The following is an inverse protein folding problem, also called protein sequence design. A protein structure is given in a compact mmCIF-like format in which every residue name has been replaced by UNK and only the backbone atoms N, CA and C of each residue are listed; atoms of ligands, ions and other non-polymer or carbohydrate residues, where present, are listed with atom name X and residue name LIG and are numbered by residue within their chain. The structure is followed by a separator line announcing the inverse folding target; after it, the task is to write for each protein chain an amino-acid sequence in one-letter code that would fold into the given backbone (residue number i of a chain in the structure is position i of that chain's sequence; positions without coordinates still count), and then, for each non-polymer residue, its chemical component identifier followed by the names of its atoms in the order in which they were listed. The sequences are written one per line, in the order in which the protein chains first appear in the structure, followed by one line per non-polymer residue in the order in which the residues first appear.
data_IF_206760335471
#
_entry.id   IF_206760335471
#
_cell.length_a   1.000
_cell.length_b   1.000
_cell.length_c   1.000
_cell.angle_alpha   90.00
_cell.angle_beta   90.00
_cell.angle_gamma   90.00
#
_symmetry.space_group_name_H-M   'P 1'
#
loop_
_entity.id
_entity.type
_entity.pdbx_description
1 polymer ?
#
# COMPACT_ATOMS: atom_id res chain seq x y z
N UNK A 1 -21.29 -6.90 -10.45
CA UNK A 1 -20.11 -7.11 -10.58
C UNK A 1 -19.87 -8.02 -10.72
N UNK A 2 -18.69 -8.60 -10.75
CA UNK A 2 -17.89 -10.23 -10.94
C UNK A 2 -16.99 -9.86 -9.61
N UNK A 3 -16.75 -11.25 -9.47
CA UNK A 3 -15.85 -11.28 -8.15
C UNK A 3 -14.47 -11.50 -8.61
N UNK A 4 -13.48 -11.77 -8.22
CA UNK A 4 -11.90 -11.76 -8.71
C UNK A 4 -11.47 -12.92 -8.36
N UNK A 5 -11.00 -14.04 -9.31
CA UNK A 5 -10.74 -15.70 -9.37
C UNK A 5 -9.22 -16.26 -9.41
N UNK A 6 -8.38 -14.78 -9.35
CA UNK A 6 -7.00 -14.65 -9.24
C UNK A 6 -6.40 -13.85 -8.01
N UNK A 7 -5.25 -14.15 -7.52
CA UNK A 7 -4.46 -12.20 -6.95
C UNK A 7 -4.26 -11.41 -7.81
N UNK A 8 -4.34 -11.37 -9.05
CA UNK A 8 -3.91 -10.14 -9.97
C UNK A 8 -5.70 -9.87 -9.99
N UNK A 9 -6.28 -10.32 -10.12
CA UNK A 9 -7.56 -9.82 -10.07
C UNK A 9 -8.17 -8.90 -9.13
N UNK A 10 -7.33 -9.75 -8.27
CA UNK A 10 -7.40 -9.10 -6.04
C UNK A 10 -7.17 -7.63 -6.41
N UNK A 11 -6.15 -7.76 -6.55
CA UNK A 11 -5.53 -6.78 -7.06
C UNK A 11 -6.25 -5.74 -7.92
N UNK A 12 -6.31 -5.87 -9.13
CA UNK A 12 -7.38 -4.87 -9.72
C UNK A 12 -8.46 -4.48 -9.33
N UNK A 13 -9.28 -5.59 -8.80
CA UNK A 13 -10.51 -5.09 -8.07
C UNK A 13 -10.49 -4.34 -6.71
N UNK A 14 -9.49 -4.03 -6.24
CA UNK A 14 -8.68 -3.24 -4.87
C UNK A 14 -8.86 -2.19 -5.17
N UNK A 15 -7.76 -1.91 -6.37
CA UNK A 15 -7.00 -0.63 -7.23
C UNK A 15 -8.25 0.29 -7.41
N UNK A 16 -8.94 -0.88 -8.05
CA UNK A 16 -10.63 0.12 -8.54
C UNK A 16 -11.57 0.69 -8.20
N UNK A 17 -11.97 -0.15 -6.20
CA UNK A 17 -12.33 0.55 -5.64
C UNK A 17 -12.31 1.85 -4.96
N UNK A 18 -11.07 1.55 -4.45
CA UNK A 18 -10.17 2.73 -4.39
C UNK A 18 -10.35 4.02 -4.94
N UNK A 19 -9.92 3.84 -6.28
CA UNK A 19 -10.18 4.71 -7.44
C UNK A 19 -11.00 5.27 -6.96
N UNK A 20 -12.51 4.43 -7.15
CA UNK A 20 -13.96 4.99 -7.51
C UNK A 20 -13.73 6.12 -5.76
N UNK A 21 -13.60 5.48 -5.52
CA UNK A 21 -14.25 6.51 -3.14
C UNK A 21 -12.95 7.60 -3.63
N UNK A 22 -11.91 7.87 -4.64
CA UNK A 22 -10.99 8.62 -4.19
C UNK A 22 -11.86 9.86 -5.62
N UNK A 23 -12.05 9.18 -6.90
CA UNK A 23 -12.77 10.34 -7.52
C UNK A 23 -14.41 10.46 -7.59
N UNK A 24 -14.61 9.96 -6.63
CA UNK A 24 -16.32 10.09 -6.28
C UNK A 24 -16.64 11.29 -4.97
N UNK A 25 -15.30 11.16 -4.20
CA UNK A 25 -15.52 12.03 -3.18
C UNK A 25 -14.38 12.64 -2.83
N UNK A 26 -13.20 13.30 -3.57
CA UNK A 26 -11.82 14.11 -3.69
C UNK A 26 -12.06 15.22 -2.62
N UNK A 27 -12.91 15.65 -2.97
CA UNK A 27 -13.54 17.10 -2.37
C UNK A 27 -13.78 17.33 -1.13
N UNK A 28 -14.23 15.90 -0.34
CA UNK A 28 -14.59 15.71 0.93
C UNK A 28 -13.17 14.85 1.84
N UNK A 29 -12.07 14.45 0.99
CA UNK A 29 -10.99 13.25 1.25
C UNK A 29 -10.06 14.50 2.01
N UNK A 30 -9.91 14.63 3.10
CA UNK A 30 -8.93 15.80 3.64
C UNK A 30 -7.91 14.46 4.42
N UNK A 31 -6.95 15.00 3.54
CA UNK A 31 -5.71 13.83 3.64
C UNK A 31 -5.20 14.14 4.82
N UNK A 32 -4.61 12.54 5.69
CA UNK A 32 -4.51 11.99 6.96
C UNK A 32 -4.46 10.83 6.93
N UNK A 33 -3.64 10.33 8.29
CA UNK A 33 -2.54 9.10 8.23
C UNK A 33 -4.02 8.35 8.19
N UNK A 34 -4.87 8.23 9.07
CA UNK A 34 -6.24 7.80 9.10
C UNK A 34 -7.08 7.35 8.14
N UNK A 35 -7.06 8.50 7.01
CA UNK A 35 -7.60 8.18 5.41
C UNK A 35 -6.91 7.41 4.75
N UNK A 36 -5.52 8.09 4.72
CA UNK A 36 -4.68 6.69 3.82
C UNK A 36 -4.56 5.25 4.31
N UNK A 37 -4.79 5.31 5.79
CA UNK A 37 -5.00 3.79 6.28
C UNK A 37 -6.49 3.31 6.03
N UNK A 38 -7.35 3.86 5.65
CA UNK A 38 -8.82 3.25 5.44
C UNK A 38 -9.05 2.82 3.87
N UNK A 39 -7.93 3.98 3.18
CA UNK A 39 -7.63 3.84 1.92
C UNK A 39 -6.90 2.21 1.69
N UNK A 40 -5.92 2.10 2.13
CA UNK A 40 -4.73 1.15 2.08
C UNK A 40 -5.52 -0.29 2.51
N UNK A 41 -6.10 0.02 3.56
CA UNK A 41 -7.31 -1.21 3.82
C UNK A 41 -8.20 -1.67 3.04
N UNK A 42 -8.81 -0.85 2.28
CA UNK A 42 -9.84 -1.05 1.05
C UNK A 42 -8.95 -1.48 -0.24
N UNK A 43 -7.97 -1.12 -0.20
CA UNK A 43 -7.24 -1.44 -1.35
C UNK A 43 -6.73 -2.98 -1.20
N UNK A 44 -6.74 -3.93 -0.04
CA UNK A 44 -6.54 -4.91 0.60
C UNK A 44 -8.00 -5.58 0.42
N UNK A 45 -8.68 -5.47 0.47
CA UNK A 45 -9.66 -6.01 0.63
C UNK A 45 -10.61 -7.38 0.31
N UNK A 46 -9.87 -7.56 -1.42
CA UNK A 46 -10.22 -8.55 -1.95
C UNK A 46 -8.53 -9.87 -2.19
N UNK A 47 -7.96 -9.13 -1.28
CA UNK A 47 -6.55 -9.85 -1.10
C UNK A 47 -6.23 -10.44 0.17
N UNK A 48 -6.31 -11.74 -0.21
CA UNK A 48 -5.99 -13.41 1.07
C UNK A 48 -5.11 -12.70 2.65
N UNK A 49 -4.33 -11.81 2.26
CA UNK A 49 -3.29 -11.05 3.35
C UNK A 49 -3.90 -9.91 3.83
N UNK A 50 -3.59 -10.26 5.44
CA UNK A 50 -4.43 -9.13 5.92
C UNK A 50 -3.61 -7.69 6.37
N UNK A 51 -2.45 -7.48 5.74
CA UNK A 51 -1.87 -6.28 5.51
C UNK A 51 -2.40 -5.09 5.50
N UNK A 52 -3.62 -4.83 5.07
CA UNK A 52 -4.24 -3.26 4.44
C UNK A 52 -4.18 -3.07 5.90
N UNK A 53 -4.27 -1.54 5.99
CA UNK A 53 -4.58 -0.75 6.50
C UNK A 53 -3.52 -0.40 7.72
N UNK A 54 -2.61 -1.02 7.92
CA UNK A 54 -1.76 -0.68 8.95
C UNK A 54 -0.25 -0.51 8.39
N UNK A 55 0.61 0.44 9.33
CA UNK A 55 1.55 0.68 8.41
C UNK A 55 2.77 -0.45 8.43
N UNK A 56 3.84 -0.60 7.83
CA UNK A 56 5.32 -1.05 7.81
C UNK A 56 4.80 -1.66 9.52
N UNK A 57 5.24 -2.92 9.77
CA UNK A 57 5.90 -3.47 10.73
C UNK A 57 7.69 -4.02 11.00
N UNK A 58 7.99 -3.95 9.92
CA UNK A 58 9.57 -4.29 9.50
C UNK A 58 10.07 -3.70 8.43
N UNK A 59 11.20 -3.48 8.98
CA UNK A 59 11.88 -2.41 7.71
C UNK A 59 11.89 -3.44 6.35
N UNK A 60 12.09 -1.80 5.52
CA UNK A 60 12.04 -2.70 4.06
C UNK A 60 12.83 -1.89 3.51
N UNK A 61 13.81 -2.45 2.18
CA UNK A 61 14.57 -1.53 1.17
C UNK A 61 14.24 -2.33 0.01
N UNK A 62 14.75 -1.13 -0.84
CA UNK A 62 14.56 -1.03 -2.38
C UNK A 62 15.95 -1.45 -3.14
N UNK A 63 16.59 -3.09 -2.73
CA UNK A 63 17.37 -3.19 -3.60
C UNK A 63 17.68 -3.35 -5.08
N UNK A 64 18.49 -3.34 -5.94
CA UNK A 64 19.05 -3.25 -7.31
C UNK A 64 19.79 -4.26 -7.35
N UNK A 65 19.46 -5.04 -8.75
CA UNK A 65 21.02 -6.30 -8.93
C UNK A 65 21.32 -5.51 -10.81
N UNK A 66 22.55 -5.34 -10.49
CA UNK A 66 22.90 -4.62 -11.78
C UNK A 66 23.04 -6.33 -12.52
N UNK A 67 23.42 -5.91 -14.21
CA UNK A 67 23.89 -6.74 -14.78
C UNK A 67 25.55 -7.83 -14.82
N UNK A 68 25.98 -7.19 -13.60
CA UNK A 68 27.17 -7.88 -13.27
C UNK A 68 26.79 -9.17 -12.25
N UNK A 69 25.31 -8.72 -11.48
CA UNK A 69 24.85 -9.45 -10.40
C UNK A 69 25.41 -8.66 -8.81
N UNK A 70 26.02 -7.68 -8.66
CA UNK A 70 26.07 -6.85 -7.61
C UNK A 70 24.75 -6.33 -7.06
N UNK A 71 25.03 -6.49 -5.83
CA UNK A 71 23.26 -6.31 -5.15
C UNK A 71 23.79 -4.61 -4.73
N UNK A 72 23.02 -3.53 -4.90
CA UNK A 72 22.96 -2.23 -4.11
C UNK A 72 21.87 -1.66 -3.65
N UNK A 73 21.83 -0.80 -2.58
CA UNK A 73 20.22 -0.11 -1.92
C UNK A 73 19.91 0.63 -2.68
N UNK A 74 19.33 1.17 -3.91
CA UNK A 74 18.43 1.83 -4.06
C UNK A 74 17.83 2.89 -3.50
N UNK A 75 17.03 2.26 -2.64
CA UNK A 75 17.00 3.33 -1.64
C UNK A 75 16.02 2.81 -0.12
N UNK A 76 16.35 3.73 1.00
CA UNK A 76 16.18 2.83 2.24
C UNK A 76 14.99 3.84 3.02
N UNK A 77 13.94 3.59 3.04
CA UNK A 77 12.78 4.79 3.56
C UNK A 77 12.82 4.48 5.20
N UNK A 78 12.22 5.11 5.79
CA UNK A 78 12.63 5.28 7.25
C UNK A 78 12.27 3.44 7.63
N UNK A 79 12.69 3.62 9.17
CA UNK A 79 12.30 2.28 9.64
C UNK A 79 11.02 2.40 10.21
N UNK A 80 10.66 0.73 10.57
CA UNK A 80 8.98 0.98 11.13
C UNK A 80 8.45 2.00 12.08
N UNK A 81 9.87 2.06 13.17
CA UNK A 81 9.82 2.26 14.79
C UNK A 81 9.97 3.86 14.13
N UNK A 82 10.17 4.74 13.29
CA UNK A 82 10.66 6.09 13.05
C UNK A 82 9.14 6.00 11.99
N UNK A 83 9.15 5.23 11.00
CA UNK A 83 7.24 5.88 10.38
C UNK A 83 6.14 5.95 11.57
N UNK A 84 6.15 5.17 12.45
CA UNK A 84 5.24 4.97 13.85
C UNK A 84 5.05 6.58 14.68
N UNK A 85 6.50 6.71 14.61
CA UNK A 85 6.88 8.17 15.31
C UNK A 85 6.11 9.33 14.28
N UNK A 86 7.01 9.29 13.25
CA UNK A 86 6.34 10.49 12.54
C UNK A 86 4.91 10.86 11.89
N UNK A 87 4.10 10.02 11.95
CA UNK A 87 2.77 10.11 11.53
C UNK A 87 1.68 9.72 12.93
N UNK A 88 1.89 9.96 13.97
CA UNK A 88 1.44 9.87 15.04
C UNK A 88 1.01 11.21 15.66
#
# INVERSE_FOLDING_TARGET
KAEPLNRAEDEIAGYREVLNIIHESYDYIRLNSNIILQLHRDLYSYHPTSNGGKYKNQDNVIEEIDTQGIRSIRFKPLSAFETFRDVS
#
